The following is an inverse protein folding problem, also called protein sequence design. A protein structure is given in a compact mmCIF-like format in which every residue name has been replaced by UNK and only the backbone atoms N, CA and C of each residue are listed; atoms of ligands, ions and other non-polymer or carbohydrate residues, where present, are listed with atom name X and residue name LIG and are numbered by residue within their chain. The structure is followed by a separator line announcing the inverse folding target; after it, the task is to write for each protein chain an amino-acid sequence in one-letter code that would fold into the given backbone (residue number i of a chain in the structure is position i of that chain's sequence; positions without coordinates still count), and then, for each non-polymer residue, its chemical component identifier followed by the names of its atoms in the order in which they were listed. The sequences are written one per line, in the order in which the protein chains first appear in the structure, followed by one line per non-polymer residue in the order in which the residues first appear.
data_IF_883416425416
#
_entry.id   IF_883416425416
#
_cell.length_a   1.000
_cell.length_b   1.000
_cell.length_c   1.000
_cell.angle_alpha   90.00
_cell.angle_beta   90.00
_cell.angle_gamma   90.00
#
_symmetry.space_group_name_H-M   'P 1'
#
loop_
_entity.id
_entity.type
_entity.pdbx_description
1 polymer ?
#
# COMPACT_ATOMS: atom_id res chain seq x y z
N UNK A 1 -69.63 -43.46 -42.99
CA UNK A 1 -67.92 -43.80 -42.82
C UNK A 1 -67.44 -42.94 -42.02
N UNK A 2 -67.32 -43.01 -40.65
CA UNK A 2 -65.92 -43.87 -40.44
C UNK A 2 -64.73 -43.38 -40.84
N UNK A 3 -64.17 -42.29 -39.92
CA UNK A 3 -62.69 -42.96 -39.06
C UNK A 3 -62.69 -42.25 -38.12
N UNK A 4 -62.60 -41.92 -36.85
CA UNK A 4 -61.28 -41.22 -35.53
C UNK A 4 -59.69 -41.67 -36.18
N UNK A 5 -59.37 -40.65 -35.66
CA UNK A 5 -57.81 -40.82 -34.65
C UNK A 5 -57.07 -39.60 -34.46
N UNK A 6 -57.33 -39.73 -32.81
CA UNK A 6 -56.11 -39.80 -32.57
C UNK A 6 -54.83 -38.80 -31.56
N UNK A 7 -55.44 -38.04 -30.71
CA UNK A 7 -54.31 -37.37 -29.87
C UNK A 7 -53.56 -38.02 -29.61
N UNK A 8 -52.24 -37.49 -29.85
CA UNK A 8 -50.73 -37.41 -29.08
C UNK A 8 -50.06 -36.39 -28.15
N UNK A 9 -50.32 -36.25 -26.68
CA UNK A 9 -49.84 -35.67 -26.10
C UNK A 9 -48.62 -35.84 -25.89
N UNK A 10 -48.01 -34.80 -26.16
CA UNK A 10 -46.60 -34.55 -26.04
C UNK A 10 -45.81 -33.62 -24.93
N UNK A 11 -46.07 -33.87 -23.79
CA UNK A 11 -45.56 -33.03 -22.62
C UNK A 11 -44.22 -33.55 -23.04
N UNK A 12 -43.30 -32.05 -22.59
CA UNK A 12 -42.01 -31.85 -22.73
C UNK A 12 -41.62 -31.12 -21.23
N UNK A 13 -41.09 -31.51 -20.11
CA UNK A 13 -40.55 -30.49 -19.44
C UNK A 13 -39.94 -29.44 -19.52
N UNK A 14 -40.19 -28.78 -18.82
CA UNK A 14 -39.24 -27.90 -18.47
C UNK A 14 -38.09 -27.82 -16.97
N UNK A 15 -37.31 -28.31 -17.19
CA UNK A 15 -36.08 -28.48 -16.52
C UNK A 15 -35.47 -27.02 -15.86
N UNK A 16 -36.03 -26.82 -14.76
CA UNK A 16 -35.31 -25.81 -14.10
C UNK A 16 -33.85 -26.03 -14.37
N UNK A 17 -33.28 -24.92 -14.43
CA UNK A 17 -31.82 -24.77 -14.47
C UNK A 17 -31.71 -23.47 -13.12
N UNK A 18 -31.61 -23.80 -12.09
CA UNK A 18 -31.08 -23.31 -11.04
C UNK A 18 -29.73 -23.62 -11.17
N UNK A 19 -28.61 -23.39 -11.09
CA UNK A 19 -27.19 -23.07 -10.89
C UNK A 19 -26.67 -22.18 -10.33
N UNK A 20 -25.75 -22.20 -9.31
CA UNK A 20 -25.99 -21.93 -7.95
C UNK A 20 -25.43 -20.19 -7.58
N UNK A 21 -25.97 -19.94 -7.09
CA UNK A 21 -25.40 -18.33 -6.83
C UNK A 21 -24.93 -18.71 -5.02
N UNK A 22 -24.56 -19.88 -4.97
CA UNK A 22 -23.98 -20.23 -3.61
C UNK A 22 -22.41 -20.22 -3.15
N UNK A 23 -22.20 -20.42 -4.70
CA UNK A 23 -20.57 -20.31 -4.45
C UNK A 23 -19.70 -19.17 -4.05
N UNK A 24 -20.62 -18.01 -4.21
CA UNK A 24 -19.46 -16.70 -3.96
C UNK A 24 -19.88 -16.06 -2.43
N UNK A 25 -20.76 -16.90 -1.54
CA UNK A 25 -20.88 -16.53 -0.28
C UNK A 25 -19.87 -17.41 0.65
N UNK A 26 -19.73 -18.35 0.37
CA UNK A 26 -18.41 -18.88 0.88
C UNK A 26 -17.26 -18.66 1.55
N UNK A 27 -16.84 -17.62 0.29
CA UNK A 27 -15.76 -17.11 0.37
C UNK A 27 -15.35 -16.02 1.71
N UNK A 28 -16.01 -16.12 2.19
CA UNK A 28 -16.02 -14.47 3.11
C UNK A 28 -15.61 -14.76 4.54
N UNK A 29 -16.12 -16.16 4.49
CA UNK A 29 -15.91 -16.71 5.88
C UNK A 29 -14.44 -16.97 6.50
N UNK A 30 -13.66 -17.19 5.47
CA UNK A 30 -11.82 -17.31 5.69
C UNK A 30 -11.42 -16.19 5.66
N UNK A 31 -10.82 -15.66 6.44
CA UNK A 31 -10.02 -14.64 6.35
C UNK A 31 -8.98 -14.79 5.29
N UNK A 32 -8.16 -13.85 4.82
CA UNK A 32 -7.15 -14.02 3.89
C UNK A 32 -5.84 -12.87 4.39
N UNK A 33 -4.56 -13.06 4.51
CA UNK A 33 -3.59 -12.54 4.51
C UNK A 33 -3.15 -11.46 3.43
N UNK A 34 -2.06 -10.60 3.67
CA UNK A 34 -1.54 -9.78 2.35
C UNK A 34 0.07 -9.82 3.08
N UNK A 35 0.85 -9.32 2.48
CA UNK A 35 2.63 -9.13 3.10
C UNK A 35 2.82 -7.47 2.85
N UNK A 36 3.50 -7.44 3.58
CA UNK A 36 4.02 -5.54 3.54
C UNK A 36 5.73 -5.59 3.53
N UNK A 37 6.27 -5.06 2.64
CA UNK A 37 7.36 -5.53 2.47
C UNK A 37 8.10 -3.72 2.82
N UNK A 38 9.03 -3.45 3.37
CA UNK A 38 9.44 -2.30 3.86
C UNK A 38 11.09 -2.29 3.91
N UNK A 39 11.21 -1.03 3.64
CA UNK A 39 12.91 -0.61 3.47
C UNK A 39 13.63 -2.33 3.23
N UNK A 40 13.54 -2.89 2.38
CA UNK A 40 14.08 -4.50 1.67
C UNK A 40 15.53 -3.85 1.25
N UNK A 41 15.10 -2.76 0.55
CA UNK A 41 16.75 -2.42 -0.55
C UNK A 41 17.56 -2.25 0.34
N UNK A 42 18.71 -2.93 0.45
CA UNK A 42 19.60 -2.78 1.18
C UNK A 42 20.56 -2.46 0.06
N UNK A 43 21.41 -1.57 -0.24
CA UNK A 43 22.54 -1.63 -1.28
C UNK A 43 23.47 -2.61 -1.34
N UNK A 44 23.19 -3.50 -2.10
CA UNK A 44 24.55 -4.85 -2.31
C UNK A 44 24.64 -5.62 -3.50
N UNK A 45 25.49 -5.98 -3.73
CA UNK A 45 25.82 -6.62 -5.15
C UNK A 45 24.47 -7.86 -5.04
N UNK A 46 24.33 -7.89 -6.40
CA UNK A 46 22.91 -8.70 -7.06
C UNK A 46 21.71 -8.61 -6.62
N UNK A 47 21.09 -7.65 -5.94
CA UNK A 47 20.44 -7.31 -4.92
C UNK A 47 19.55 -8.73 -4.46
N UNK A 48 20.63 -9.25 -3.42
CA UNK A 48 20.18 -10.80 -2.78
C UNK A 48 19.22 -10.53 -1.22
N UNK A 49 19.01 -9.33 -0.56
CA UNK A 49 18.72 -9.20 -0.10
C UNK A 49 16.94 -9.15 -0.14
N UNK A 50 16.54 -7.99 -1.18
CA UNK A 50 15.22 -7.86 -1.83
C UNK A 50 14.74 -9.59 -2.23
N UNK A 51 15.59 -10.57 -3.30
CA UNK A 51 15.20 -11.42 -3.51
C UNK A 51 15.31 -12.57 -2.46
N UNK A 52 16.16 -12.80 -1.32
CA UNK A 52 15.64 -13.29 -0.28
C UNK A 52 14.02 -13.27 0.31
N UNK A 53 14.29 -11.90 0.40
CA UNK A 53 12.96 -11.08 1.20
C UNK A 53 11.28 -11.74 0.37
N UNK A 54 11.39 -11.62 -0.83
CA UNK A 54 10.49 -11.77 -2.07
C UNK A 54 10.41 -13.74 -1.81
N UNK A 55 11.44 -14.42 -2.08
CA UNK A 55 11.56 -15.38 -1.82
C UNK A 55 10.39 -16.04 -0.69
N UNK A 56 10.68 -15.26 0.58
CA UNK A 56 9.96 -15.48 1.87
C UNK A 56 8.88 -15.28 1.34
N UNK A 57 8.37 -14.34 1.35
CA UNK A 57 6.77 -14.28 0.90
C UNK A 57 6.22 -15.33 -0.18
N UNK A 58 6.88 -15.46 -1.61
CA UNK A 58 6.25 -16.24 -2.42
C UNK A 58 5.94 -17.68 -2.18
N UNK A 59 6.68 -18.35 -0.81
CA UNK A 59 6.57 -19.32 -0.20
C UNK A 59 4.84 -19.46 0.34
N UNK A 60 4.31 -18.49 0.53
CA UNK A 60 3.26 -18.10 1.20
C UNK A 60 1.76 -17.53 0.48
N UNK A 61 0.85 -18.29 0.99
CA UNK A 61 -0.76 -18.33 0.04
C UNK A 61 -1.18 -16.72 0.21
N UNK A 62 -0.34 -15.18 0.10
CA UNK A 62 -0.57 -14.25 0.26
C UNK A 62 -1.44 -13.56 -0.55
N UNK A 63 -3.15 -13.27 -0.60
CA UNK A 63 -3.18 -12.45 -1.06
C UNK A 63 -3.14 -11.42 -2.31
N UNK A 64 -2.24 -10.99 -1.89
CA UNK A 64 -1.15 -9.56 -2.69
C UNK A 64 -0.02 -9.43 -1.59
N UNK A 65 0.89 -8.64 -2.51
CA UNK A 65 1.68 -7.88 -1.32
C UNK A 65 1.89 -6.66 -1.87
N UNK A 66 2.16 -5.94 -0.60
CA UNK A 66 2.56 -4.27 -0.84
C UNK A 66 4.27 -4.14 -0.35
N UNK A 67 4.97 -3.63 -1.65
CA UNK A 67 6.00 -3.01 -1.46
C UNK A 67 6.02 -1.53 -1.16
N UNK A 68 6.90 -1.80 -0.43
CA UNK A 68 7.09 0.10 -0.47
C UNK A 68 8.74 0.54 -0.43
N UNK A 69 8.87 1.43 -1.06
CA UNK A 69 10.06 1.73 -2.13
C UNK A 69 10.52 0.45 -3.14
N UNK A 70 11.38 0.73 -4.14
CA UNK A 70 12.44 -0.10 -4.97
C UNK A 70 13.43 0.20 -4.82
N UNK A 71 14.30 0.99 -4.46
CA UNK A 71 15.87 1.35 -4.02
C UNK A 71 15.94 1.76 -2.66
N UNK A 72 17.57 1.73 -2.24
CA UNK A 72 18.42 2.07 -0.97
C UNK A 72 18.35 3.59 -1.57
N UNK A 73 18.91 4.81 -0.12
CA UNK A 73 18.55 6.05 -0.24
C UNK A 73 20.67 6.08 -1.40
N UNK A 74 21.43 4.94 -1.06
CA UNK A 74 22.62 4.91 -1.18
C UNK A 74 22.80 4.73 -3.02
N UNK A 75 21.95 4.08 -3.29
CA UNK A 75 21.73 3.67 -4.72
C UNK A 75 21.39 4.84 -5.90
N UNK A 76 21.76 4.75 -7.08
CA UNK A 76 21.62 5.68 -8.01
C UNK A 76 19.94 5.65 -8.55
N UNK A 77 19.85 6.77 -8.60
CA UNK A 77 17.88 7.11 -9.26
C UNK A 77 17.95 6.81 -10.80
N UNK A 78 18.90 5.62 -11.45
CA UNK A 78 18.89 5.40 -13.35
C UNK A 78 17.91 4.13 -13.35
N UNK A 79 17.57 4.52 -14.75
CA UNK A 79 16.68 4.09 -15.19
C UNK A 79 16.85 2.48 -15.71
N UNK A 80 18.08 2.37 -15.56
CA UNK A 80 19.03 0.84 -15.46
C UNK A 80 18.17 0.08 -13.82
N UNK A 81 18.73 0.94 -12.98
CA UNK A 81 18.12 0.53 -11.56
C UNK A 81 16.36 0.23 -11.46
N UNK A 82 15.76 1.20 -12.13
CA UNK A 82 14.60 1.04 -11.79
C UNK A 82 14.08 0.19 -12.79
N UNK A 83 14.21 -0.70 -13.98
CA UNK A 83 13.91 -1.42 -15.07
C UNK A 83 14.21 -2.89 -14.34
N UNK A 84 15.33 -2.98 -13.37
CA UNK A 84 16.22 -3.95 -12.88
C UNK A 84 15.43 -4.80 -11.75
N UNK A 85 14.73 -3.12 -11.08
CA UNK A 85 14.14 -3.82 -9.54
C UNK A 85 12.68 -3.99 -10.17
N UNK A 86 12.03 -3.59 -11.51
CA UNK A 86 10.70 -3.70 -11.88
C UNK A 86 10.44 -5.55 -12.53
N UNK A 87 11.58 -5.91 -12.86
CA UNK A 87 12.08 -7.19 -13.49
C UNK A 87 11.81 -8.01 -12.30
N UNK A 88 12.19 -7.76 -11.24
CA UNK A 88 12.57 -8.60 -10.17
C UNK A 88 11.18 -8.68 -9.26
N UNK A 89 10.43 -7.56 -9.20
CA UNK A 89 9.48 -7.34 -8.55
C UNK A 89 7.82 -8.10 -9.42
N UNK A 90 8.28 -7.97 -9.99
CA UNK A 90 7.36 -8.66 -11.61
C UNK A 90 7.19 -9.96 -11.33
N UNK A 91 8.65 -10.58 -11.09
CA UNK A 91 8.44 -12.06 -10.90
C UNK A 91 7.85 -12.66 -9.44
N UNK A 92 7.11 -11.63 -8.53
CA UNK A 92 6.56 -12.00 -7.36
C UNK A 92 5.53 -13.48 -7.88
N UNK A 93 5.06 -14.54 -7.18
CA UNK A 93 4.03 -15.09 -7.65
C UNK A 93 2.53 -14.36 -7.15
N UNK A 94 2.52 -14.02 -5.82
CA UNK A 94 1.43 -12.89 -6.07
C UNK A 94 1.55 -11.85 -6.56
N UNK A 95 0.25 -11.04 -6.62
CA UNK A 95 0.19 -9.54 -7.23
C UNK A 95 0.66 -9.10 -6.33
N UNK A 96 1.36 -7.81 -6.91
CA UNK A 96 2.52 -7.16 -6.12
C UNK A 96 2.14 -5.58 -6.48
N UNK A 97 2.26 -4.52 -5.58
CA UNK A 97 1.52 -3.27 -5.79
C UNK A 97 3.01 -2.65 -5.03
N UNK A 98 3.33 -1.77 -6.04
CA UNK A 98 4.35 -1.06 -5.51
C UNK A 98 3.80 0.92 -4.72
N UNK A 99 4.24 0.86 -3.07
CA UNK A 99 3.89 2.32 -3.14
C UNK A 99 5.45 3.47 -2.95
N UNK A 100 5.38 3.97 -3.70
CA UNK A 100 6.57 5.34 -3.59
C UNK A 100 6.94 5.12 -2.09
N UNK A 101 8.33 5.30 -1.77
CA UNK A 101 9.19 5.99 -0.91
C UNK A 101 9.90 7.21 -1.29
N UNK A 102 10.28 7.76 -0.15
CA UNK A 102 11.37 9.16 -0.62
C UNK A 102 12.76 8.71 -1.25
N UNK A 103 13.08 7.75 -0.85
CA UNK A 103 14.58 7.30 -1.34
C UNK A 103 14.21 6.98 -3.38
N UNK A 104 13.01 6.83 -3.43
CA UNK A 104 12.81 6.56 -5.27
C UNK A 104 12.71 7.47 -5.55
N UNK A 105 12.57 8.77 -5.17
CA UNK A 105 13.15 9.98 -5.87
C UNK A 105 13.11 11.30 -5.17
N UNK A 106 12.20 11.66 -4.26
CA UNK A 106 12.56 13.14 -3.30
C UNK A 106 13.94 13.35 -3.26
N UNK A 107 15.58 12.44 -3.25
CA UNK A 107 16.55 12.84 -3.27
C UNK A 107 17.36 12.69 -3.97
N UNK A 108 16.98 12.29 -5.06
CA UNK A 108 17.71 11.66 -6.49
C UNK A 108 18.72 13.29 -7.22
N UNK A 109 19.97 13.06 -7.51
CA UNK A 109 20.41 13.93 -8.08
C UNK A 109 20.90 13.55 -9.59
N UNK A 110 21.06 14.72 -10.52
CA UNK A 110 21.62 14.06 -11.80
C UNK A 110 23.16 14.27 -11.22
N UNK A 111 24.15 13.25 -13.08
CA UNK A 111 25.46 13.37 -12.72
C UNK A 111 26.21 14.96 -12.61
N UNK A 112 25.59 15.75 -12.44
CA UNK A 112 26.56 17.36 -12.02
C UNK A 112 25.75 17.62 -10.78
N UNK A 113 25.12 16.09 -9.90
CA UNK A 113 24.60 16.88 -8.49
C UNK A 113 23.64 17.89 -8.31
N UNK A 114 22.83 17.72 -9.27
CA UNK A 114 21.71 18.90 -9.09
C UNK A 114 20.46 17.63 -8.87
N UNK A 115 19.35 18.86 -8.23
CA UNK A 115 18.18 18.14 -7.58
C UNK A 115 17.62 17.81 -8.99
N UNK A 116 17.09 16.54 -9.12
CA UNK A 116 16.67 15.75 -10.26
C UNK A 116 14.94 15.43 -9.93
N UNK A 117 14.36 15.66 -8.53
CA UNK A 117 13.36 14.89 -8.15
C UNK A 117 12.15 14.51 -8.49
N UNK A 118 11.85 15.49 -9.42
CA UNK A 118 10.66 15.67 -9.92
C UNK A 118 10.57 14.81 -11.38
N UNK A 119 11.76 14.59 -12.21
CA UNK A 119 11.83 14.38 -13.39
C UNK A 119 12.49 12.60 -13.59
N UNK A 120 12.67 12.31 -11.41
CA UNK A 120 12.79 10.74 -11.61
C UNK A 120 11.40 10.10 -11.36
N UNK A 121 10.46 11.15 -10.23
CA UNK A 121 9.13 10.72 -10.17
C UNK A 121 8.21 10.50 -11.45
N UNK A 122 8.40 11.27 -12.44
CA UNK A 122 7.38 11.21 -13.67
C UNK A 122 8.24 9.80 -14.14
N UNK A 123 9.68 9.39 -14.21
CA UNK A 123 9.81 8.30 -15.09
C UNK A 123 9.76 7.02 -14.34
N UNK A 124 9.54 7.01 -12.63
CA UNK A 124 8.76 5.99 -12.54
C UNK A 124 6.94 5.58 -12.73
N UNK A 125 6.87 6.76 -12.54
CA UNK A 125 5.09 7.39 -13.03
C UNK A 125 5.20 6.00 -14.66
N UNK A 126 6.01 6.50 -15.11
CA UNK A 126 5.81 5.54 -16.76
C UNK A 126 6.35 4.33 -16.17
N UNK A 127 7.10 3.98 -15.81
CA UNK A 127 8.07 2.24 -15.35
C UNK A 127 6.93 1.91 -14.96
N UNK A 128 6.26 1.93 -13.56
CA UNK A 128 5.56 1.24 -13.01
C UNK A 128 4.34 1.31 -13.03
N UNK A 129 3.62 2.61 -13.06
CA UNK A 129 2.18 3.11 -13.05
C UNK A 129 1.57 2.71 -14.50
N UNK A 130 1.97 2.73 -15.45
CA UNK A 130 1.39 2.81 -17.03
C UNK A 130 0.43 2.54 -17.15
N UNK A 131 -0.34 1.21 -16.77
CA UNK A 131 -1.00 0.44 -16.54
C UNK A 131 -2.42 0.49 -15.90
N UNK A 132 -3.41 -0.47 -15.62
CA UNK A 132 -4.28 -0.40 -14.23
C UNK A 132 -3.98 -2.01 -13.78
N UNK A 133 -2.99 -2.66 -14.04
CA UNK A 133 -2.14 -3.53 -13.31
C UNK A 133 -1.18 -3.51 -12.12
N UNK A 134 -1.30 -4.75 -11.38
CA UNK A 134 -0.29 -4.66 -10.36
C UNK A 134 0.81 -5.50 -11.29
N UNK A 135 1.95 -5.67 -10.50
CA UNK A 135 3.41 -6.16 -11.16
C UNK A 135 3.08 -8.03 -10.45
N UNK A 136 3.82 -8.77 -10.47
CA UNK A 136 3.93 -10.40 -9.80
C UNK A 136 2.99 -10.84 -11.55
N UNK A 137 3.24 -12.68 -11.18
CA UNK A 137 3.01 -13.59 -12.51
C UNK A 137 1.19 -13.64 -12.03
N UNK A 138 0.77 -13.66 -11.00
CA UNK A 138 -0.62 -12.84 -10.90
C UNK A 138 -1.20 -11.62 -10.76
N UNK A 139 -2.45 -11.23 -11.60
CA UNK A 139 -2.69 -9.79 -11.88
C UNK A 139 -3.84 -9.73 -10.91
N UNK A 140 -3.59 -8.21 -10.43
CA UNK A 140 -4.66 -7.92 -9.75
C UNK A 140 -5.00 -6.47 -10.49
N UNK A 141 -6.45 -6.25 -10.83
CA UNK A 141 -6.44 -4.94 -11.35
C UNK A 141 -7.19 -3.69 -10.61
N UNK A 142 -6.21 -2.98 -10.37
CA UNK A 142 -5.97 -1.47 -9.68
C UNK A 142 -6.92 -0.23 -10.10
N UNK A 143 -7.69 0.78 -9.61
CA UNK A 143 -7.81 2.26 -10.12
C UNK A 143 -6.88 2.94 -9.68
N UNK A 144 -6.61 4.02 -10.32
CA UNK A 144 -5.64 5.09 -9.85
C UNK A 144 -5.83 6.45 -9.87
N UNK A 145 -5.60 6.87 -9.33
CA UNK A 145 -6.36 8.92 -8.89
C UNK A 145 -5.93 9.47 -10.26
N UNK A 146 -4.50 8.89 -11.40
CA UNK A 146 -4.26 9.43 -12.52
C UNK A 146 -5.75 9.27 -13.82
N UNK A 147 -6.41 8.04 -13.08
CA UNK A 147 -7.74 8.12 -14.31
C UNK A 147 -8.78 9.18 -13.84
N UNK A 148 -8.46 9.84 -13.03
CA UNK A 148 -9.65 11.23 -12.49
C UNK A 148 -8.83 12.59 -13.90
N UNK A 149 -9.50 12.86 -14.41
CA UNK A 149 -9.21 14.24 -15.67
C UNK A 149 -8.12 14.88 -14.97
N UNK A 150 -8.46 15.58 -13.75
CA UNK A 150 -7.59 16.33 -13.29
C UNK A 150 -6.19 16.24 -12.14
N UNK A 151 -6.33 14.70 -12.42
CA UNK A 151 -4.78 14.35 -11.50
C UNK A 151 -4.05 13.52 -12.44
N UNK A 152 -4.10 13.38 -13.53
CA UNK A 152 -3.79 12.42 -14.55
C UNK A 152 -2.24 12.00 -14.08
N UNK A 153 -1.53 13.22 -13.25
CA UNK A 153 0.08 13.08 -13.05
C UNK A 153 0.51 11.91 -11.96
N UNK A 154 -0.54 11.77 -11.01
CA UNK A 154 -0.70 11.09 -10.15
C UNK A 154 -0.72 9.64 -9.84
N UNK A 155 -0.02 8.85 -11.07
CA UNK A 155 -0.58 7.42 -11.60
C UNK A 155 0.14 6.58 -10.26
N UNK A 156 0.87 7.31 -9.31
CA UNK A 156 1.10 6.29 -8.14
C UNK A 156 0.49 6.06 -6.81
N UNK A 157 -1.19 6.52 -7.13
CA UNK A 157 -2.29 6.60 -5.79
C UNK A 157 -3.11 5.55 -6.55
N UNK A 158 -3.33 4.44 -5.89
CA UNK A 158 -3.77 3.73 -6.43
C UNK A 158 -4.55 2.52 -5.80
N UNK A 159 -5.92 2.51 -6.01
CA UNK A 159 -6.93 1.66 -4.84
C UNK A 159 -7.05 0.21 -5.66
N UNK A 160 -7.61 -1.16 -4.99
CA UNK A 160 -8.35 -2.05 -5.01
C UNK A 160 -9.06 -2.47 -4.10
N UNK A 161 -10.11 -3.49 -4.19
CA UNK A 161 -10.91 -3.45 -2.98
C UNK A 161 -10.65 -4.78 -2.93
N UNK A 162 -10.40 -5.89 -1.77
CA UNK A 162 -9.91 -7.06 -1.68
C UNK A 162 -11.11 -8.14 0.00
N UNK A 163 -12.14 -8.74 -0.21
CA UNK A 163 -12.40 -9.78 1.09
C UNK A 163 -13.49 -8.50 1.84
N UNK A 164 -14.22 -7.42 1.06
CA UNK A 164 -15.00 -6.71 1.52
C UNK A 164 -14.06 -5.09 2.50
N UNK A 165 -12.63 -4.78 2.21
CA UNK A 165 -11.60 -4.27 2.40
C UNK A 165 -11.11 -3.29 1.73
N UNK A 166 -10.76 -1.65 2.15
CA UNK A 166 -10.18 -1.17 0.28
C UNK A 166 -8.90 -0.92 0.76
N UNK A 167 -8.38 -1.11 -0.12
CA UNK A 167 -6.54 -0.89 0.11
C UNK A 167 -6.30 0.07 -0.96
N UNK A 168 -5.49 1.28 -0.42
CA UNK A 168 -4.79 1.82 -1.64
C UNK A 168 -3.08 2.68 -0.90
N UNK A 169 -2.49 2.75 -1.85
CA UNK A 169 -1.67 3.65 -1.90
C UNK A 169 -1.90 4.98 -1.81
N UNK A 170 -0.82 5.94 -0.78
CA UNK A 170 -0.91 7.34 -0.97
C UNK A 170 0.57 8.05 -0.60
N UNK A 171 0.75 8.71 -1.48
CA UNK A 171 2.28 8.98 -1.86
C UNK A 171 2.84 10.15 -0.70
N UNK A 172 2.97 10.17 0.27
CA UNK A 172 3.52 10.75 1.51
C UNK A 172 5.09 10.28 1.79
N UNK A 173 6.30 10.92 1.26
CA UNK A 173 7.22 10.43 1.17
C UNK A 173 7.84 11.01 2.67
N UNK A 174 8.91 9.85 3.42
CA UNK A 174 9.19 10.14 4.94
C UNK A 174 9.55 11.04 5.01
N UNK A 175 10.38 12.11 3.96
CA UNK A 175 11.37 13.09 3.64
C UNK A 175 10.88 14.11 4.52
N UNK A 176 9.58 14.67 5.63
CA UNK A 176 8.85 15.49 5.63
C UNK A 176 8.12 16.05 5.12
N UNK A 177 7.09 14.26 4.10
CA UNK A 177 6.15 14.77 3.08
C UNK A 177 7.04 15.75 1.66
N UNK A 178 8.17 15.48 1.66
CA UNK A 178 9.19 16.34 0.59
C UNK A 178 8.65 17.73 0.97
N UNK A 179 8.27 18.38 2.15
CA UNK A 179 8.31 19.59 1.85
C UNK A 179 9.65 20.54 2.06
N UNK A 180 10.02 21.54 1.18
CA UNK A 180 11.20 22.00 1.06
C UNK A 180 11.12 23.52 1.83
N UNK A 181 11.93 23.78 2.71
CA UNK A 181 11.92 24.91 3.56
C UNK A 181 12.32 26.43 2.54
N UNK A 182 12.83 25.96 1.84
CA UNK A 182 13.51 27.06 0.41
C UNK A 182 12.04 27.69 -0.01
N UNK A 183 12.42 29.04 -0.20
CA UNK A 183 10.92 29.35 -0.69
C UNK A 183 10.94 29.39 -2.35
N UNK A 184 9.64 29.09 -2.93
CA UNK A 184 9.89 28.88 -4.34
C UNK A 184 9.72 27.50 -4.59
N UNK A 185 10.05 26.36 -3.78
CA UNK A 185 10.97 25.04 -4.00
C UNK A 185 9.13 24.12 -3.90
N UNK A 186 8.54 24.40 -3.50
CA UNK A 186 7.23 23.24 -3.09
C UNK A 186 6.34 23.75 -3.80
N UNK A 187 6.36 23.26 -5.23
CA UNK A 187 4.75 23.45 -5.79
C UNK A 187 4.97 21.89 -6.01
N UNK A 188 5.00 20.64 -6.19
CA UNK A 188 4.91 19.68 -6.13
C UNK A 188 4.70 18.81 -4.75
N UNK A 189 4.88 19.52 -3.73
CA UNK A 189 4.34 19.37 -2.37
C UNK A 189 3.03 20.06 -2.64
N UNK A 190 2.74 20.76 -2.94
CA UNK A 190 1.48 21.81 -2.77
C UNK A 190 0.55 21.21 -3.53
N UNK A 191 0.92 20.81 -5.32
CA UNK A 191 0.13 19.94 -5.71
C UNK A 191 -0.60 18.65 -5.42
N UNK A 192 0.51 18.24 -4.71
CA UNK A 192 0.45 16.41 -4.23
C UNK A 192 -0.52 16.62 -2.83
N UNK A 193 -0.23 17.62 -2.19
CA UNK A 193 -1.61 17.71 -0.70
C UNK A 193 -3.10 18.17 -1.35
N UNK A 194 -2.98 18.83 -2.62
CA UNK A 194 -4.71 18.74 -3.20
C UNK A 194 -4.61 17.90 -4.15
N UNK A 195 -3.83 16.85 -4.43
CA UNK A 195 -4.27 15.60 -5.47
C UNK A 195 -4.66 14.76 -4.01
N UNK A 196 -3.67 14.44 -3.11
CA UNK A 196 -4.03 13.05 -1.78
C UNK A 196 -4.87 13.56 -1.00
N UNK A 197 -5.72 15.17 -0.94
CA UNK A 197 -6.56 15.47 -0.20
C UNK A 197 -7.75 14.87 -1.00
N UNK A 198 -7.98 15.00 -2.37
CA UNK A 198 -9.01 14.79 -3.22
C UNK A 198 -9.39 13.22 -3.14
N UNK A 199 -8.26 12.25 -3.19
CA UNK A 199 -7.82 11.00 -3.24
C UNK A 199 -8.45 10.20 -2.16
N UNK A 200 -8.41 10.54 -0.64
CA UNK A 200 -8.52 10.08 0.65
C UNK A 200 -10.46 10.40 0.49
N UNK A 201 -10.23 11.73 0.19
CA UNK A 201 -12.11 12.04 0.41
C UNK A 201 -12.75 11.07 -0.74
N UNK A 202 -12.31 10.60 -1.85
CA UNK A 202 -12.43 9.79 -2.51
C UNK A 202 -12.77 8.47 -2.09
N UNK A 203 -11.80 7.89 -1.46
CA UNK A 203 -11.46 6.54 -1.04
C UNK A 203 -12.35 6.14 0.17
N UNK A 204 -12.54 7.05 1.27
CA UNK A 204 -13.81 7.37 2.14
C UNK A 204 -15.22 7.41 1.78
N UNK A 205 -15.39 8.07 0.82
CA UNK A 205 -16.15 8.11 0.40
C UNK A 205 -17.30 6.88 -0.18
N UNK A 206 -16.38 6.05 -0.98
CA UNK A 206 -16.39 5.11 -1.67
C UNK A 206 -16.43 3.45 -0.66
N UNK A 207 -15.87 3.83 0.13
CA UNK A 207 -15.89 2.64 0.81
C UNK A 207 -16.96 3.03 2.15
N UNK A 208 -17.23 3.92 2.41
CA UNK A 208 -18.59 4.42 3.24
C UNK A 208 -19.72 4.31 2.44
N UNK A 209 -20.20 4.42 0.82
CA UNK A 209 -20.67 4.10 -0.01
C UNK A 209 -21.06 2.33 -0.08
N UNK A 210 -19.94 1.95 -0.30
CA UNK A 210 -20.02 0.41 -0.66
C UNK A 210 -20.27 -0.27 0.93
N UNK A 211 -20.28 0.15 2.32
CA UNK A 211 -20.73 -0.11 3.40
C UNK A 211 -19.64 -0.98 3.60
N UNK A 212 -18.22 -0.96 3.16
CA UNK A 212 -17.05 -1.71 3.76
C UNK A 212 -16.69 -1.88 4.97
N UNK A 213 -16.05 -2.96 5.35
CA UNK A 213 -15.47 -3.26 7.22
C UNK A 213 -14.02 -1.97 7.00
N UNK A 214 -13.38 -2.27 6.04
CA UNK A 214 -12.36 -1.40 6.38
C UNK A 214 -11.55 -0.63 5.35
N UNK A 215 -10.45 0.05 5.91
CA UNK A 215 -9.40 0.73 4.56
C UNK A 215 -8.21 0.90 5.03
N UNK A 216 -7.28 0.15 4.42
CA UNK A 216 -6.06 0.35 5.12
C UNK A 216 -5.13 1.16 3.69
N UNK A 217 -4.33 2.51 4.44
CA UNK A 217 -3.57 3.37 3.65
C UNK A 217 -2.23 2.53 3.57
N UNK A 218 -1.76 2.54 2.37
CA UNK A 218 -0.24 2.54 2.46
C UNK A 218 1.03 3.48 2.37
N UNK A 219 1.73 4.00 2.71
CA UNK A 219 2.23 5.48 2.69
C UNK A 219 4.08 5.00 2.85
N UNK A 220 5.19 5.76 2.50
CA UNK A 220 6.24 5.28 2.90
C UNK A 220 6.57 6.31 4.44
N UNK A 221 6.10 7.91 4.73
CA UNK A 221 6.04 8.22 5.98
C UNK A 221 5.10 7.92 6.88
N UNK A 222 5.21 7.41 8.55
CA UNK A 222 4.58 7.88 9.61
C UNK A 222 3.61 9.89 9.22
N UNK A 223 2.64 9.70 9.34
CA UNK A 223 2.00 11.01 9.07
C UNK A 223 1.82 11.27 10.62
N UNK A 224 2.30 10.30 11.65
CA UNK A 224 2.27 10.55 13.02
C UNK A 224 0.80 10.84 13.33
N UNK A 225 -0.49 9.96 13.20
CA UNK A 225 -1.68 9.74 13.72
C UNK A 225 -1.57 9.57 15.64
N UNK A 226 -0.56 9.42 15.90
CA UNK A 226 -0.40 8.96 17.55
C UNK A 226 0.00 9.97 18.23
N UNK A 227 0.72 11.52 17.54
CA UNK A 227 0.76 12.96 17.82
C UNK A 227 -0.85 13.52 18.08
N UNK A 228 -0.61 13.59 19.53
CA UNK A 228 -1.96 14.64 19.67
C UNK A 228 -1.48 15.84 19.22
N UNK A 229 -3.14 16.66 18.22
CA UNK A 229 -2.81 18.18 18.38
C UNK A 229 -1.83 18.75 19.63
N UNK A 230 -0.98 19.43 19.26
CA UNK A 230 -0.70 20.56 20.65
C UNK A 230 -1.87 21.74 20.52
N UNK A 231 -2.92 21.64 21.16
CA UNK A 231 -3.59 22.72 21.94
C UNK A 231 -2.77 23.72 22.20
N UNK A 232 -1.96 23.72 22.13
CA UNK A 232 -0.91 25.15 22.20
C UNK A 232 -1.95 26.87 21.97
N UNK A 233 -2.03 27.17 22.96
CA UNK A 233 -2.50 28.74 22.20
C UNK A 233 -1.25 29.42 22.28
N UNK A 234 -0.18 29.15 22.34
CA UNK A 234 0.94 29.62 21.94
C UNK A 234 1.28 29.02 20.35
N UNK A 235 1.66 30.01 19.58
CA UNK A 235 2.63 29.83 18.27
C UNK A 235 3.42 29.14 18.44
N UNK A 236 3.67 27.98 18.40
CA UNK A 236 5.02 27.18 18.30
C UNK A 236 6.12 27.68 17.58
N UNK A 237 7.53 28.35 17.78
CA UNK A 237 8.15 29.02 17.12
C UNK A 237 9.30 28.04 16.93
N UNK A 238 8.48 26.82 16.31
CA UNK A 238 9.15 25.87 15.91
C UNK A 238 9.30 26.00 14.31
N UNK A 239 10.55 26.15 13.93
CA UNK A 239 11.02 26.99 12.94
C UNK A 239 10.74 25.71 10.86
N UNK A 240 10.50 24.53 12.11
CA UNK A 240 10.31 23.57 11.26
C UNK A 240 8.61 23.35 10.80
N UNK A 241 8.54 24.01 9.17
CA UNK A 241 6.52 23.30 9.28
C UNK A 241 6.72 21.62 9.37
N UNK A 242 5.74 21.40 9.44
CA UNK A 242 5.42 19.91 9.20
C UNK A 242 4.43 19.00 8.44
N UNK A 243 5.28 19.09 7.26
CA UNK A 243 4.97 18.45 5.64
C UNK A 243 3.34 17.11 5.97
N UNK A 244 3.37 16.90 7.08
CA UNK A 244 2.21 15.68 7.55
C UNK A 244 1.18 16.56 8.16
N UNK A 245 1.31 17.84 8.56
CA UNK A 245 -0.15 17.69 9.27
C UNK A 245 -1.11 17.83 8.79
N UNK A 246 -1.32 18.46 7.39
CA UNK A 246 -2.60 18.80 6.78
C UNK A 246 -2.98 16.98 6.33
N UNK A 247 -2.54 16.30 5.49
CA UNK A 247 -2.71 14.64 5.48
C UNK A 247 -3.42 14.15 7.14
N UNK A 248 -2.73 14.13 7.63
CA UNK A 248 -2.80 13.70 9.48
C UNK A 248 -4.33 14.22 9.81
N UNK A 249 -4.06 15.58 10.11
CA UNK A 249 -5.45 15.95 10.02
C UNK A 249 -6.83 15.66 9.08
N UNK A 250 -6.62 15.39 7.80
CA UNK A 250 -7.50 15.34 6.83
C UNK A 250 -7.75 13.40 7.11
N UNK A 251 -6.84 12.73 7.53
CA UNK A 251 -7.16 11.29 7.68
C UNK A 251 -8.03 10.84 8.95
N UNK A 252 -7.36 11.87 10.14
CA UNK A 252 -8.15 11.58 11.42
C UNK A 252 -9.53 12.26 11.48
N UNK A 253 -10.20 13.28 10.80
CA UNK A 253 -11.65 13.51 10.22
C UNK A 253 -12.33 12.69 9.84
N UNK A 254 -11.44 11.71 8.46
CA UNK A 254 -12.76 10.85 7.86
C UNK A 254 -12.39 9.90 8.71
N UNK A 255 -11.36 9.02 9.44
CA UNK A 255 -11.83 8.01 10.27
C UNK A 255 -12.79 7.84 11.06
N UNK A 256 -12.98 9.56 11.51
CA UNK A 256 -14.30 9.41 12.89
C UNK A 256 -15.35 9.54 12.09
N UNK A 257 -15.83 9.65 10.92
CA UNK A 257 -16.89 9.53 10.06
C UNK A 257 -16.72 8.55 9.07
N UNK A 258 -16.24 7.65 9.31
CA UNK A 258 -16.22 6.16 8.64
C UNK A 258 -16.33 4.96 9.84
N UNK A 259 -17.58 4.25 9.58
CA UNK A 259 -18.20 3.25 10.27
C UNK A 259 -17.22 2.14 10.86
N UNK A 260 -16.48 1.56 9.87
CA UNK A 260 -15.69 0.70 9.42
C UNK A 260 -13.84 0.98 10.44
N UNK A 261 -13.01 -0.66 10.55
CA UNK A 261 -12.16 0.23 10.64
C UNK A 261 -11.02 0.98 9.69
N UNK A 262 -9.77 1.31 10.20
CA UNK A 262 -8.64 2.43 9.15
C UNK A 262 -7.53 1.70 9.79
N UNK A 263 -6.57 1.73 8.77
CA UNK A 263 -5.71 1.22 9.11
C UNK A 263 -4.19 1.44 8.27
N UNK A 264 -3.49 2.26 8.86
CA UNK A 264 -2.61 3.34 8.35
C UNK A 264 -1.23 2.09 8.62
N UNK A 265 -0.49 1.90 7.18
CA UNK A 265 0.25 0.87 7.18
C UNK A 265 1.83 1.81 6.41
N UNK A 266 2.62 2.51 7.55
CA UNK A 266 3.99 2.99 6.75
C UNK A 266 5.25 2.33 6.97
N UNK A 267 6.09 2.26 6.67
CA UNK A 267 7.70 2.02 7.01
C UNK A 267 8.53 2.67 7.79
N UNK A 268 8.96 2.03 8.42
CA UNK A 268 10.32 2.62 9.70
C UNK A 268 11.09 2.76 8.76
N UNK A 269 11.35 4.39 8.75
CA UNK A 269 13.11 4.86 8.67
C UNK A 269 14.14 3.50 8.95
N UNK A 270 14.98 3.00 8.40
CA UNK A 270 16.28 2.28 8.45
C UNK A 270 17.07 3.62 9.69
N UNK A 271 17.11 2.82 10.84
CA UNK A 271 17.38 3.84 11.99
C UNK A 271 19.03 3.83 11.88
N UNK A 272 19.76 5.00 12.36
CA UNK A 272 20.83 5.62 11.89
C UNK A 272 21.43 4.90 13.01
N UNK A 273 20.98 4.29 13.85
CA UNK A 273 21.74 3.52 14.54
C UNK A 273 22.27 2.07 14.71
N UNK A 274 22.03 1.90 12.66
CA UNK A 274 22.81 0.07 12.12
C UNK A 274 24.25 0.80 12.09
N UNK A 275 25.07 1.83 13.31
CA UNK A 275 26.72 1.63 13.06
C UNK A 275 26.32 0.61 14.47
N UNK A 276 27.26 -0.38 13.72
CA UNK A 276 27.50 -1.94 14.42
C UNK A 276 28.15 -1.25 15.62
N UNK A 277 28.27 -0.73 16.26
CA UNK A 277 29.06 -0.89 17.81
C UNK A 277 29.36 -1.92 17.89
N UNK A 278 30.68 -2.57 17.85
CA UNK A 278 31.25 -3.60 17.76
C UNK A 278 30.95 -4.27 19.41
N UNK A 279 30.58 -5.52 18.74
CA UNK A 279 29.87 -6.23 20.18
C UNK A 279 28.64 -6.49 20.87
N UNK A 280 27.70 -5.26 20.35
CA UNK A 280 26.58 -6.07 20.94
C UNK A 280 25.82 -6.80 19.34
N UNK A 281 24.60 -7.83 19.38
CA UNK A 281 23.72 -8.23 18.59
C UNK A 281 22.95 -6.65 18.26
N UNK A 282 22.59 -7.19 16.82
CA UNK A 282 21.50 -5.69 16.61
C UNK A 282 20.37 -6.37 17.21
N UNK A 283 19.55 -5.35 17.79
CA UNK A 283 18.25 -5.86 18.49
C UNK A 283 17.14 -6.63 17.71
N UNK A 284 16.61 -7.40 18.32
CA UNK A 284 16.01 -8.20 17.60
C UNK A 284 14.51 -7.59 17.12
N UNK A 285 14.26 -7.53 15.91
CA UNK A 285 13.24 -6.69 15.03
C UNK A 285 11.84 -6.85 16.27
N UNK A 286 11.38 -5.80 16.53
CA UNK A 286 10.45 -5.40 17.49
C UNK A 286 9.29 -5.60 16.67
N UNK A 287 8.54 -6.74 17.14
CA UNK A 287 7.45 -7.32 16.69
C UNK A 287 6.52 -5.96 15.99
N UNK A 288 5.86 -5.73 15.20
CA UNK A 288 4.74 -4.68 14.33
C UNK A 288 3.77 -5.10 15.05
N UNK A 289 3.12 -4.23 15.70
CA UNK A 289 1.94 -4.69 16.92
C UNK A 289 1.37 -3.13 16.25
N UNK A 290 -0.45 -3.37 15.87
CA UNK A 290 -1.34 -2.06 15.12
C UNK A 290 -1.30 -1.26 16.62
N UNK A 291 -1.23 -0.27 16.82
CA UNK A 291 -1.72 0.77 17.60
C UNK A 291 -2.38 1.42 17.15
N UNK A 292 -3.94 1.31 17.93
CA UNK A 292 -5.27 1.86 17.82
C UNK A 292 -5.93 2.92 18.94
N UNK A 293 -6.34 4.19 18.13
CA UNK A 293 -6.77 5.22 18.68
C UNK A 293 -8.79 5.16 18.12
N UNK A 294 -9.49 4.29 18.88
CA UNK A 294 -10.80 4.55 18.49
C UNK A 294 -10.80 3.30 17.25
N UNK A 295 -11.05 3.91 15.75
CA UNK A 295 -11.35 2.70 14.68
C UNK A 295 -10.35 3.31 13.90
N UNK A 296 -9.00 3.86 14.09
CA UNK A 296 -8.24 4.77 13.45
C UNK A 296 -6.96 3.60 13.68
N UNK A 297 -6.23 2.66 13.28
CA UNK A 297 -4.68 2.27 13.88
C UNK A 297 -3.46 2.12 12.86
N UNK A 298 -2.54 2.01 13.47
CA UNK A 298 -1.29 2.60 12.62
C UNK A 298 -0.18 1.02 13.08
N UNK A 299 0.38 1.13 12.10
CA UNK A 299 1.45 -0.19 12.05
C UNK A 299 2.75 -0.10 11.06
N UNK A 300 3.85 0.12 11.62
CA UNK A 300 5.24 0.38 10.93
C UNK A 300 5.93 -0.62 11.00
N UNK A 301 5.97 -0.70 9.37
CA UNK A 301 6.91 -2.47 8.89
C UNK A 301 8.68 -2.29 8.67
N UNK A 302 9.35 -2.70 9.11
CA UNK A 302 10.55 -2.94 9.42
C UNK A 302 10.88 -3.21 7.89
N UNK A 303 13.01 -3.36 8.19
CA UNK A 303 13.50 -3.70 7.20
C UNK A 303 13.26 -5.54 6.27
N UNK A 304 12.00 -5.86 6.97
CA UNK A 304 11.72 -7.08 6.29
C UNK A 304 10.20 -7.33 6.02
N UNK A 305 9.33 -8.20 6.06
CA UNK A 305 8.30 -8.14 5.46
C UNK A 305 7.13 -8.32 6.26
N UNK A 306 5.88 -8.30 6.85
CA UNK A 306 5.17 -8.46 7.59
C UNK A 306 3.54 -8.75 6.88
N UNK A 307 3.35 -10.09 7.78
CA UNK A 307 2.21 -10.54 7.23
C UNK A 307 0.39 -10.24 8.28
N UNK A 308 0.35 -9.31 7.48
CA UNK A 308 -1.55 -8.91 7.94
C UNK A 308 -2.61 -9.72 7.54
N UNK A 309 -3.42 -10.60 8.40
CA UNK A 309 -4.44 -11.35 8.21
C UNK A 309 -5.75 -10.09 8.66
N UNK A 310 -6.53 -10.37 7.44
CA UNK A 310 -7.85 -9.77 7.38
C UNK A 310 -9.02 -10.72 7.49
N UNK A 311 -10.18 -10.46 8.66
CA UNK A 311 -11.21 -11.04 8.98
C UNK A 311 -12.62 -10.40 9.00
N UNK A 312 -13.13 -10.03 7.54
CA UNK A 312 -14.02 -9.54 7.98
C UNK A 312 -15.41 -10.11 8.29
N UNK A 313 -16.19 -9.51 8.57
CA UNK A 313 -17.37 -9.22 9.81
C UNK A 313 -16.40 -9.80 11.02
N UNK A 314 -15.80 -9.98 11.00
CA UNK A 314 -14.72 -10.44 12.61
C UNK A 314 -14.54 -9.28 13.47
N UNK A 315 -14.22 -9.52 14.97
CA UNK A 315 -13.14 -8.68 15.57
C UNK A 315 -11.92 -9.31 16.54
N UNK A 316 -10.80 -9.28 16.19
CA UNK A 316 -10.67 -7.95 14.99
C UNK A 316 -10.54 -8.04 13.69
N UNK A 317 -10.43 -6.78 13.05
CA UNK A 317 -10.72 -7.12 11.54
C UNK A 317 -9.32 -7.09 11.22
N UNK A 318 -8.09 -6.40 11.21
CA UNK A 318 -6.60 -6.61 11.12
C UNK A 318 -6.22 -7.01 12.35
N UNK A 319 -5.40 -8.42 12.00
CA UNK A 319 -4.35 -8.39 12.69
C UNK A 319 -2.71 -9.13 12.45
N UNK A 320 -1.79 -8.55 12.60
CA UNK A 320 -0.42 -8.57 12.41
C UNK A 320 -0.04 -10.32 12.74
N UNK A 321 0.54 -10.89 12.13
CA UNK A 321 0.77 -11.96 12.07
C UNK A 321 2.37 -11.99 11.98
N UNK A 322 2.87 -12.24 13.12
CA UNK A 322 4.55 -12.15 13.12
C UNK A 322 5.10 -13.63 12.65
N UNK A 323 6.34 -13.31 11.69
CA UNK A 323 6.94 -14.27 11.16
C UNK A 323 7.84 -14.44 11.82
N UNK A 324 7.94 -15.99 12.46
CA UNK A 324 9.01 -16.68 13.69
C UNK A 324 9.97 -16.99 12.59
N UNK A 325 10.82 -16.18 12.13
CA UNK A 325 12.17 -16.27 11.37
C UNK A 325 13.14 -17.51 11.54
N UNK A 326 12.49 -18.36 12.25
CA UNK A 326 13.14 -20.06 13.12
C UNK A 326 12.75 -20.90 12.35
N UNK A 327 11.66 -20.94 10.70
CA UNK A 327 11.92 -21.68 9.81
C UNK A 327 13.07 -21.88 8.62
N UNK A 328 14.22 -21.12 8.67
CA UNK A 328 15.15 -21.11 7.64
C UNK A 328 16.31 -21.65 7.77
N UNK A 329 16.03 -22.75 9.02
CA UNK A 329 17.16 -23.74 8.98
C UNK A 329 17.29 -24.98 9.00
N UNK A 330 16.29 -25.31 7.85
CA UNK A 330 16.92 -27.17 7.67
C UNK A 330 17.11 -26.96 6.67
#
# INVERSE_FOLDING_TARGET
MTLLRSAAHLSLLAACLHAPAALAAASHAAGFEFAVLGHSFKAGPDDAPLKKVLAGVNRQPEAFVVVTGIKATSEACSDKLYGQRKELLDASSAPLIVSLSASDWSNCRNSRGRVNAIERLNRLRDVYFGDNQSLGQRKLTVTRLSSTAKFRSYAENAHWEYGGVLFATVNLPANNNHFLPEAGRNSEFEDRLVANRAWLQRLFAMAHGKKLDGIVLFSDGDVGIEHEEESSLLPSFSSKQDGFASPRKQIRLLAKKFGGKVLLVDTQPASKTDNPRKGKPAPASVPSVIDWKGNLGHVSVGNDWTAITVRSGKTPLFEVRQHDGALAAK
#
